data_IF_947321955395
#
_entry.id   IF_947321955395
#
_cell.length_a   1.000
_cell.length_b   1.000
_cell.length_c   1.000
_cell.angle_alpha   90.00
_cell.angle_beta   90.00
_cell.angle_gamma   90.00
#
_symmetry.space_group_name_H-M   'P 1'
#
loop_
_entity.id
_entity.type
_entity.pdbx_description
1 polymer ?
#
# COMPACT_ATOMS: atom_id res chain seq x y z
N UNK A 1 -46.16 -6.15 -33.98
CA UNK A 1 -45.49 -5.37 -34.28
C UNK A 1 -45.06 -6.11 -32.40
N UNK A 2 -43.81 -6.21 -32.31
CA UNK A 2 -43.67 -6.56 -31.30
C UNK A 2 -42.51 -5.46 -30.21
N UNK A 3 -42.90 -5.26 -28.92
CA UNK A 3 -42.73 -4.65 -27.90
C UNK A 3 -41.01 -5.02 -27.93
N UNK A 4 -39.88 -4.49 -27.78
CA UNK A 4 -38.70 -4.31 -27.20
C UNK A 4 -38.67 -3.81 -25.72
N UNK A 5 -39.01 -4.54 -24.61
CA UNK A 5 -38.04 -4.25 -23.58
C UNK A 5 -36.85 -3.84 -23.33
N UNK A 6 -36.64 -2.69 -23.11
CA UNK A 6 -35.06 -1.96 -22.49
C UNK A 6 -35.22 -3.00 -21.24
N UNK A 7 -34.32 -3.74 -20.82
CA UNK A 7 -33.62 -4.03 -20.08
C UNK A 7 -32.19 -3.43 -19.85
N UNK A 8 -31.96 -2.31 -18.44
CA UNK A 8 -30.69 -1.76 -18.72
C UNK A 8 -30.33 -2.77 -17.77
N UNK A 9 -28.94 -2.68 -17.88
CA UNK A 9 -28.14 -3.49 -16.65
C UNK A 9 -28.03 -3.05 -15.82
N UNK A 10 -28.97 -3.18 -14.44
CA UNK A 10 -28.55 -3.08 -13.21
C UNK A 10 -27.28 -3.09 -12.95
N UNK A 11 -27.03 -1.37 -12.36
CA UNK A 11 -25.54 -1.10 -12.08
C UNK A 11 -25.68 -2.30 -11.27
N UNK A 12 -24.64 -3.22 -11.16
CA UNK A 12 -23.75 -3.92 -10.44
C UNK A 12 -22.98 -3.33 -9.60
N UNK A 13 -22.52 -2.87 -8.28
CA UNK A 13 -22.03 -2.04 -7.45
C UNK A 13 -20.83 -3.15 -7.38
N UNK A 14 -19.88 -2.93 -7.84
CA UNK A 14 -18.59 -4.02 -7.85
C UNK A 14 -18.28 -3.79 -6.46
N UNK A 15 -18.32 -4.61 -5.94
CA UNK A 15 -18.15 -4.90 -4.52
C UNK A 15 -16.56 -5.00 -4.50
N UNK A 16 -15.97 -3.65 -4.18
CA UNK A 16 -14.48 -3.35 -4.53
C UNK A 16 -13.86 -4.24 -2.75
N UNK A 17 -13.43 -5.40 -2.69
CA UNK A 17 -13.06 -5.96 -1.41
C UNK A 17 -11.81 -4.86 -0.85
N UNK A 18 -12.39 -4.12 -0.18
CA UNK A 18 -10.90 -3.31 0.43
C UNK A 18 -10.02 -4.34 0.95
N UNK A 19 -8.96 -4.34 -0.13
CA UNK A 19 -7.73 -4.94 0.58
C UNK A 19 -7.15 -4.42 1.83
N UNK A 20 -7.15 -5.28 3.18
CA UNK A 20 -6.40 -4.63 4.27
C UNK A 20 -4.77 -4.25 3.70
N UNK A 21 -4.50 -2.96 3.88
CA UNK A 21 -3.47 -2.48 3.48
C UNK A 21 -2.66 -2.74 4.35
N UNK A 22 -1.39 -3.63 4.29
CA UNK A 22 -0.83 -3.59 5.62
C UNK A 22 0.40 -2.56 5.32
N UNK A 23 0.23 -2.25 6.94
CA UNK A 23 1.44 -1.32 7.47
C UNK A 23 2.97 -1.63 7.38
N UNK A 24 3.78 -1.49 7.17
CA UNK A 24 5.15 -2.20 7.81
C UNK A 24 5.75 -2.04 9.29
N UNK A 25 5.95 -3.22 9.31
CA UNK A 25 7.00 -3.12 10.21
C UNK A 25 7.93 -1.68 11.12
N UNK A 26 8.23 -0.67 11.94
CA UNK A 26 9.01 0.29 12.21
C UNK A 26 10.31 -0.36 12.59
N UNK A 27 11.87 0.19 11.45
CA UNK A 27 12.95 0.02 11.65
C UNK A 27 13.69 0.38 12.82
N UNK A 28 14.17 0.13 13.85
CA UNK A 28 14.76 0.37 15.32
C UNK A 28 16.57 0.83 15.07
N UNK A 29 16.69 0.44 13.94
CA UNK A 29 18.30 0.61 13.94
C UNK A 29 18.92 -0.85 13.88
N UNK A 30 18.78 -2.08 13.77
CA UNK A 30 19.49 -2.91 13.89
C UNK A 30 20.29 -3.36 13.06
N UNK A 31 21.46 -3.38 13.69
CA UNK A 31 23.10 -3.81 12.14
C UNK A 31 23.18 -5.28 12.05
N UNK A 32 21.99 -5.60 11.47
CA UNK A 32 21.95 -6.80 10.69
C UNK A 32 21.06 -6.49 9.55
N UNK A 33 22.16 -6.71 7.92
CA UNK A 33 21.50 -6.49 6.49
C UNK A 33 20.43 -7.60 6.32
N UNK A 34 19.95 -8.23 6.49
CA UNK A 34 18.77 -8.70 6.32
C UNK A 34 17.42 -8.55 7.68
N UNK A 35 17.72 -7.98 8.30
CA UNK A 35 16.54 -7.17 8.73
C UNK A 35 16.25 -6.07 8.09
N UNK A 36 17.63 -5.28 7.61
CA UNK A 36 17.52 -3.66 6.73
C UNK A 36 16.38 -4.25 5.55
N UNK A 37 17.71 -5.53 4.42
CA UNK A 37 16.85 -5.65 3.59
C UNK A 37 15.22 -6.48 3.51
N UNK A 38 14.70 -7.13 4.75
CA UNK A 38 13.34 -7.08 4.92
C UNK A 38 12.64 -5.75 4.99
N UNK A 39 12.83 -4.82 5.78
CA UNK A 39 12.30 -3.61 5.99
C UNK A 39 11.68 -2.95 5.14
N UNK A 40 13.28 -2.68 3.80
CA UNK A 40 13.04 -2.32 2.68
C UNK A 40 12.06 -3.07 1.58
N UNK A 41 12.00 -4.36 1.79
CA UNK A 41 11.14 -4.99 0.94
C UNK A 41 9.26 -4.58 1.45
N UNK A 42 9.46 -4.86 2.85
CA UNK A 42 8.27 -4.03 3.11
C UNK A 42 7.79 -3.25 2.41
N UNK A 43 8.07 -1.74 2.77
CA UNK A 43 8.20 -0.60 1.81
C UNK A 43 7.82 -0.47 0.85
N UNK A 44 8.66 -1.66 0.30
CA UNK A 44 8.40 -1.35 -1.09
C UNK A 44 6.83 -2.15 -2.11
N UNK A 45 6.53 -2.90 -0.62
CA UNK A 45 5.67 -3.62 -1.02
C UNK A 45 4.17 -2.64 -0.78
N UNK A 46 4.45 -1.64 0.15
CA UNK A 46 3.40 -0.83 1.16
C UNK A 46 3.03 -0.03 -0.26
N UNK A 47 4.58 0.76 -0.57
CA UNK A 47 3.98 1.77 -1.77
C UNK A 47 3.26 1.51 -2.61
N UNK A 48 3.37 0.44 -3.32
CA UNK A 48 2.38 -0.51 -4.33
C UNK A 48 1.39 -0.99 -3.99
N UNK A 49 0.74 -1.08 -3.04
CA UNK A 49 -0.36 -0.81 -2.28
C UNK A 49 -1.26 0.03 -2.60
N UNK A 50 -0.34 1.37 -1.79
CA UNK A 50 -1.20 2.61 -1.43
C UNK A 50 -1.38 3.20 -2.44
N UNK A 51 -0.17 2.62 -3.98
CA UNK A 51 0.01 3.54 -5.23
C UNK A 51 0.32 4.48 -5.13
N UNK A 52 1.51 4.78 -4.14
CA UNK A 52 2.82 6.02 -3.92
C UNK A 52 3.78 5.78 -5.02
N UNK A 53 3.45 7.40 -6.00
CA UNK A 53 4.39 7.19 -7.02
C UNK A 53 5.82 7.89 -6.91
N UNK A 54 4.85 9.32 -6.22
CA UNK A 54 6.76 10.02 -6.13
C UNK A 54 7.40 9.56 -5.06
N UNK A 55 8.64 10.32 -5.60
CA UNK A 55 9.91 9.58 -4.61
C UNK A 55 10.12 10.88 -3.10
N UNK A 56 9.16 11.82 -3.26
CA UNK A 56 9.02 12.69 -2.19
C UNK A 56 8.34 11.67 -0.89
N UNK A 57 7.22 11.50 -1.31
CA UNK A 57 6.32 10.73 -0.41
C UNK A 57 6.58 9.20 -0.52
N UNK A 58 7.33 8.55 -0.87
CA UNK A 58 8.26 7.81 -0.53
C UNK A 58 9.14 7.99 0.32
N UNK A 59 10.31 8.91 0.47
CA UNK A 59 10.89 8.96 1.29
C UNK A 59 10.04 9.69 2.62
N UNK A 60 9.04 10.45 2.90
CA UNK A 60 8.54 10.60 3.85
C UNK A 60 8.13 9.73 4.34
N UNK A 61 7.54 8.85 3.68
CA UNK A 61 6.85 7.45 4.28
C UNK A 61 7.57 6.49 4.99
N UNK A 62 8.79 6.22 4.23
CA UNK A 62 10.11 5.41 5.16
C UNK A 62 10.59 5.98 5.78
N UNK A 63 10.93 7.56 6.15
CA UNK A 63 11.10 8.59 7.49
C UNK A 63 9.85 8.06 8.47
N UNK A 64 9.03 8.11 8.31
CA UNK A 64 7.96 7.73 9.09
C UNK A 64 8.14 6.55 9.67
N UNK A 65 8.31 5.22 9.00
CA UNK A 65 8.21 4.09 9.40
C UNK A 65 9.79 3.63 10.34
N UNK A 66 10.67 4.92 10.40
CA UNK A 66 12.19 4.43 11.53
C UNK A 66 11.91 4.89 12.91
N UNK A 67 12.52 4.80 13.83
CA UNK A 67 12.17 4.25 14.98
C UNK A 67 13.85 4.34 15.86
N UNK A 68 13.59 4.83 16.81
CA UNK A 68 14.67 4.68 17.61
C UNK A 68 16.23 4.93 17.46
N UNK A 69 17.24 4.82 17.53
CA UNK A 69 18.48 4.49 16.46
C UNK A 69 18.82 4.96 14.68
N UNK A 70 17.52 4.86 14.47
CA UNK A 70 17.39 4.34 13.00
C UNK A 70 16.71 6.30 12.58
N UNK A 71 15.95 6.53 14.00
CA UNK A 71 15.11 8.18 13.70
C UNK A 71 16.24 8.89 13.81
N UNK A 72 17.09 8.68 14.54
CA UNK A 72 17.55 10.02 16.10
C UNK A 72 18.90 10.13 15.13
#
# INVERSE_FOLDING_TARGET
>A
MQAIANQAPAGGAISVSKVKILEPKPFCGARDAKALENYIFDLEEYFRDINTVTEEAKVTLATMHLSEDAKL
#
